data_IF_604128954459
#
_entry.id   IF_604128954459
#
_cell.length_a   1.000
_cell.length_b   1.000
_cell.length_c   1.000
_cell.angle_alpha   90.00
_cell.angle_beta   90.00
_cell.angle_gamma   90.00
#
_symmetry.space_group_name_H-M   'P 1'
#
loop_
_entity.id
_entity.type
_entity.pdbx_description
1 polymer ?
#
# COMPACT_ATOMS: atom_id res chain seq x y z
N UNK A 1 3.17 20.29 7.14
CA UNK A 1 3.52 19.78 5.67
C UNK A 1 2.53 18.79 5.27
N UNK A 2 1.90 18.82 4.35
CA UNK A 2 0.75 17.91 3.76
C UNK A 2 1.24 16.07 3.94
N UNK A 3 2.76 15.93 4.89
CA UNK A 3 3.11 14.93 4.94
C UNK A 3 3.09 14.14 6.24
N UNK A 4 3.42 15.44 7.33
CA UNK A 4 2.92 15.06 8.28
C UNK A 4 1.26 14.04 8.79
N UNK A 5 0.32 14.65 7.88
CA UNK A 5 -0.68 14.09 8.17
C UNK A 5 -0.83 12.10 7.82
N UNK A 6 0.11 11.56 6.94
CA UNK A 6 0.02 10.08 6.72
C UNK A 6 1.20 9.64 7.70
N UNK A 7 2.11 10.28 8.43
CA UNK A 7 2.67 9.64 9.87
C UNK A 7 1.68 9.59 10.74
N UNK A 8 0.56 10.46 11.31
CA UNK A 8 -0.38 10.01 12.19
C UNK A 8 -1.33 9.03 11.29
N UNK A 9 -0.89 7.55 11.69
CA UNK A 9 -1.87 6.61 11.71
C UNK A 9 -3.28 6.39 12.59
N UNK A 10 -3.05 7.07 13.55
CA UNK A 10 -4.34 7.57 14.51
C UNK A 10 -4.90 8.69 13.94
N UNK A 11 -4.64 9.41 12.58
CA UNK A 11 -5.52 10.19 12.23
C UNK A 11 -5.99 9.93 10.43
N UNK A 12 -6.08 8.47 10.32
CA UNK A 12 -6.89 7.84 9.61
C UNK A 12 -8.01 7.69 10.08
N UNK A 13 -9.26 8.91 9.43
CA UNK A 13 -10.42 8.56 9.13
C UNK A 13 -10.88 7.59 9.40
N UNK A 14 -12.05 7.32 9.82
CA UNK A 14 -12.82 6.18 9.91
C UNK A 14 -13.12 6.01 8.85
N UNK A 15 -13.80 6.88 8.00
CA UNK A 15 -14.06 7.06 6.73
C UNK A 15 -13.00 5.77 5.57
N UNK A 16 -11.89 6.48 5.54
CA UNK A 16 -9.97 5.24 5.01
C UNK A 16 -10.34 4.19 5.61
N UNK A 17 -10.25 3.59 6.62
CA UNK A 17 -10.75 2.39 7.55
C UNK A 17 -11.51 2.07 6.63
N UNK A 18 -12.81 2.36 6.30
CA UNK A 18 -14.04 1.21 5.74
C UNK A 18 -13.11 1.08 4.30
N UNK A 19 -12.81 2.40 3.55
CA UNK A 19 -12.64 2.12 2.19
C UNK A 19 -11.64 1.07 2.43
N UNK A 20 -10.25 0.87 2.90
CA UNK A 20 -9.36 0.04 3.05
C UNK A 20 -10.26 -1.24 3.28
N UNK A 21 -10.69 -1.83 4.55
CA UNK A 21 -11.49 -2.48 4.70
C UNK A 21 -12.42 -3.47 3.85
N UNK A 22 -13.31 -2.60 2.47
CA UNK A 22 -14.18 -3.01 1.32
C UNK A 22 -13.10 -2.84 0.22
N UNK A 23 -12.31 -2.33 0.39
CA UNK A 23 -11.20 -3.05 -1.14
C UNK A 23 -10.15 -4.06 -0.79
N UNK A 24 -9.38 -3.92 0.24
CA UNK A 24 -8.77 -4.81 0.31
C UNK A 24 -8.71 -6.30 -0.05
N UNK A 25 -7.46 -6.46 -1.19
CA UNK A 25 -7.90 -7.71 -1.84
C UNK A 25 -6.45 -8.24 -2.18
N UNK A 26 -6.06 -9.63 -1.92
CA UNK A 26 -5.19 -10.58 -2.08
C UNK A 26 -4.68 -10.15 -3.45
N UNK A 27 -3.18 -9.42 -3.98
CA UNK A 27 -2.91 -8.93 -5.14
C UNK A 27 -1.92 -10.19 -5.52
N UNK A 28 -1.63 -10.84 -6.90
CA UNK A 28 -1.02 -11.71 -7.32
C UNK A 28 -0.09 -10.75 -8.17
N UNK A 29 1.61 -11.01 -7.84
CA UNK A 29 2.97 -10.60 -8.45
C UNK A 29 2.74 -9.84 -10.30
N UNK A 30 1.53 -10.61 -10.82
CA UNK A 30 1.75 -10.50 -12.43
C UNK A 30 0.94 -8.58 -12.22
N UNK A 31 -0.51 -9.16 -11.42
CA UNK A 31 -1.46 -7.79 -11.19
C UNK A 31 -0.37 -6.46 -10.40
N UNK A 32 0.70 -7.04 -9.19
CA UNK A 32 1.24 -5.74 -8.83
C UNK A 32 2.12 -5.49 -9.74
N UNK A 33 2.79 -6.12 -11.01
CA UNK A 33 3.86 -5.51 -11.63
C UNK A 33 3.14 -4.45 -12.71
N UNK A 34 1.49 -5.04 -12.98
CA UNK A 34 0.32 -4.09 -13.65
C UNK A 34 0.54 -2.82 -13.07
N UNK A 35 -0.59 -2.80 -11.66
CA UNK A 35 -0.61 -1.21 -11.21
C UNK A 35 1.01 -1.02 -10.68
N UNK A 36 1.92 -1.88 -10.79
CA UNK A 36 3.52 -0.60 -11.18
C UNK A 36 3.55 0.17 -12.22
N UNK A 37 3.13 -0.42 -13.40
CA UNK A 37 2.91 0.04 -14.67
C UNK A 37 2.06 1.04 -14.95
N UNK A 38 0.48 0.99 -14.16
CA UNK A 38 -0.29 1.81 -14.25
C UNK A 38 0.23 3.04 -13.59
N UNK A 39 0.76 2.39 -12.50
CA UNK A 39 1.62 4.16 -11.09
C UNK A 39 2.60 5.13 -11.99
N UNK A 40 3.37 4.31 -12.67
CA UNK A 40 4.73 4.45 -12.98
C UNK A 40 4.52 4.89 -14.26
N UNK A 41 4.58 6.12 -14.67
CA UNK A 41 3.88 7.20 -16.33
C UNK A 41 5.09 7.38 -16.66
N UNK A 42 6.01 7.46 -16.03
CA UNK A 42 7.58 7.49 -16.35
C UNK A 42 8.84 6.15 -15.80
N UNK A 43 9.44 5.83 -16.73
CA UNK A 43 10.39 4.65 -16.09
C UNK A 43 11.65 4.90 -15.12
N UNK A 44 12.25 5.63 -15.09
CA UNK A 44 13.23 6.43 -14.84
C UNK A 44 12.95 6.75 -13.48
N UNK A 45 11.97 6.60 -12.07
CA UNK A 45 11.21 7.35 -10.99
C UNK A 45 12.05 6.11 -10.07
N UNK A 46 12.64 6.75 -9.04
CA UNK A 46 13.59 5.80 -8.47
C UNK A 46 12.67 4.95 -7.65
N UNK A 47 11.48 5.35 -7.63
CA UNK A 47 10.40 4.64 -6.56
C UNK A 47 10.03 2.86 -7.63
N UNK A 48 10.18 3.04 -9.01
CA UNK A 48 10.23 1.78 -9.42
C UNK A 48 11.18 0.91 -9.01
N UNK A 49 12.33 1.21 -8.62
CA UNK A 49 13.49 -0.02 -8.30
C UNK A 49 12.76 0.02 -6.62
N UNK A 50 12.49 1.10 -5.75
CA UNK A 50 12.04 0.36 -4.52
C UNK A 50 10.97 -0.54 -4.61
N UNK A 51 9.71 -0.50 -5.43
CA UNK A 51 8.38 -1.29 -5.70
C UNK A 51 9.11 -2.94 -6.16
N UNK A 52 9.79 -2.63 -7.22
CA UNK A 52 10.34 -3.81 -7.74
C UNK A 52 11.32 -4.59 -6.74
N UNK A 53 12.00 -4.38 -5.91
CA UNK A 53 13.00 -4.30 -4.89
C UNK A 53 11.90 -5.28 -3.83
N UNK A 54 10.80 -4.73 -3.02
CA UNK A 54 9.78 -4.78 -2.13
C UNK A 54 8.99 -6.58 -2.46
N UNK A 55 8.88 -6.38 -4.02
CA UNK A 55 8.34 -7.40 -4.38
C UNK A 55 9.21 -8.71 -4.41
N UNK A 56 10.20 -8.40 -5.20
CA UNK A 56 11.78 -9.17 -4.70
C UNK A 56 12.09 -9.73 -3.89
N UNK A 57 12.13 -8.80 -2.71
CA UNK A 57 12.46 -9.43 -1.18
C UNK A 57 11.50 -10.19 -0.46
N UNK A 58 10.58 -10.48 -1.27
CA UNK A 58 9.48 -11.29 -0.24
C UNK A 58 8.83 -12.20 -1.70
N UNK A 59 9.70 -13.10 -1.96
CA UNK A 59 9.57 -13.96 -3.40
C UNK A 59 8.18 -15.05 -2.88
N UNK A 60 6.87 -15.44 -3.03
CA UNK A 60 5.81 -15.98 -2.82
C UNK A 60 5.27 -15.48 -1.21
N UNK A 61 5.26 -14.32 -1.16
CA UNK A 61 4.21 -13.40 0.35
C UNK A 61 3.19 -12.94 -0.36
N UNK A 62 2.28 -13.43 0.52
CA UNK A 62 0.43 -12.90 0.06
C UNK A 62 0.45 -11.39 0.57
N UNK A 63 0.62 -10.56 -0.76
CA UNK A 63 0.59 -9.30 -1.05
C UNK A 63 -0.94 -8.61 -0.69
N UNK A 64 -1.16 -8.27 0.24
CA UNK A 64 -3.03 -7.35 -0.16
C UNK A 64 -2.72 -6.08 -0.13
N UNK A 65 -3.23 -5.31 -1.62
CA UNK A 65 -3.89 -4.38 -1.88
C UNK A 65 -4.88 -3.55 -1.66
N UNK A 66 -4.80 -2.66 -1.07
CA UNK A 66 -6.15 -2.00 -1.04
C UNK A 66 -6.02 -0.45 -1.59
N UNK A 67 -7.30 -0.12 -2.31
CA UNK A 67 -7.28 0.87 -3.19
C UNK A 67 -8.17 2.06 -2.15
N UNK A 68 -7.72 3.38 -2.00
CA UNK A 68 -8.61 4.44 -0.75
C UNK A 68 -8.92 5.41 -2.26
N UNK A 69 -10.08 5.91 -1.73
CA UNK A 69 -10.02 7.08 -3.16
C UNK A 69 -9.40 8.25 -2.91
N UNK A 70 -8.98 8.94 -4.17
CA UNK A 70 -8.11 9.76 -4.52
C UNK A 70 -6.63 9.57 -4.72
N UNK A 71 -6.72 8.25 -5.73
CA UNK A 71 -5.43 7.45 -5.95
C UNK A 71 -4.63 6.85 -5.16
N UNK A 72 -5.14 6.70 -3.88
CA UNK A 72 -4.25 6.50 -2.69
C UNK A 72 -4.13 4.69 -2.88
N UNK A 73 -3.05 4.24 -2.89
CA UNK A 73 -2.85 2.74 -3.34
C UNK A 73 -1.81 2.10 -1.89
N UNK A 74 -2.27 1.48 -1.07
CA UNK A 74 -1.21 0.18 -0.08
C UNK A 74 -1.51 -0.75 -0.74
N UNK A 75 0.11 -1.33 0.09
CA UNK A 75 0.33 -2.57 -0.20
C UNK A 75 0.91 -3.09 1.06
N UNK A 76 0.51 -4.37 1.32
CA UNK A 76 1.44 -4.80 2.15
C UNK A 76 1.61 -6.23 2.52
N UNK A 77 2.54 -6.61 2.79
CA UNK A 77 2.61 -8.11 3.09
C UNK A 77 2.72 -8.49 4.52
N UNK A 78 1.60 -9.36 4.49
CA UNK A 78 1.11 -10.01 6.22
C UNK A 78 2.85 -10.51 6.71
N UNK A 79 3.29 -11.37 6.07
CA UNK A 79 4.68 -12.24 5.71
C UNK A 79 5.79 -11.48 6.61
N UNK A 80 5.89 -10.76 6.59
CA UNK A 80 6.90 -9.18 6.87
C UNK A 80 7.00 -8.33 7.22
N UNK A 81 5.58 -8.25 7.95
CA UNK A 81 5.01 -7.20 8.34
C UNK A 81 5.43 -5.58 7.85
N UNK A 82 5.22 -5.83 6.86
CA UNK A 82 5.67 -4.25 6.15
C UNK A 82 4.79 -4.64 4.81
N UNK A 83 5.00 -2.47 4.22
CA UNK A 83 4.25 -2.15 3.53
C UNK A 83 4.19 -0.94 2.77
N UNK A 84 3.98 -0.26 1.79
CA UNK A 84 4.11 0.80 1.22
C UNK A 84 2.78 2.06 0.78
N UNK A 85 2.61 2.88 1.00
CA UNK A 85 1.47 3.58 0.57
C UNK A 85 1.77 4.56 -0.63
N UNK A 86 1.47 4.66 -1.77
CA UNK A 86 1.27 5.43 -2.91
C UNK A 86 0.43 6.10 -2.89
N UNK A 87 0.49 7.72 -3.18
CA UNK A 87 -0.60 8.82 -3.27
C UNK A 87 0.31 9.26 -4.87
N UNK A 88 -0.78 9.27 -5.95
CA UNK A 88 0.23 9.61 -7.52
C UNK A 88 -0.16 11.55 -6.94
N UNK A 89 0.51 11.82 -7.50
CA UNK A 89 1.69 12.77 -7.97
C UNK A 89 2.13 13.24 -6.58
N UNK A 90 1.89 12.76 -5.25
CA UNK A 90 2.60 13.29 -4.16
C UNK A 90 3.93 13.09 -3.69
N UNK A 91 4.02 11.01 -3.54
CA UNK A 91 5.26 10.21 -3.40
C UNK A 91 4.51 9.12 -3.29
N UNK A 92 5.84 8.16 -2.51
CA UNK A 92 5.79 7.05 -1.82
C UNK A 92 6.19 7.18 -0.49
N UNK A 93 6.14 5.89 0.26
CA UNK A 93 6.85 5.36 1.51
C UNK A 93 6.65 4.48 2.29
N UNK A 94 7.19 4.15 3.34
CA UNK A 94 7.04 2.50 3.97
C UNK A 94 5.42 2.93 4.86
N UNK A 95 4.52 1.67 5.27
CA UNK A 95 3.55 2.15 5.95
C UNK A 95 4.54 2.54 7.48
N UNK A 96 3.71 3.16 8.07
CA UNK A 96 3.86 3.60 9.41
C UNK A 96 3.20 2.31 10.85
N UNK A 97 3.72 2.33 11.93
CA UNK A 97 3.25 1.50 12.48
C UNK A 97 1.60 1.06 12.45
N UNK A 98 1.24 1.98 12.79
CA UNK A 98 -0.48 2.23 12.54
C UNK A 98 -1.18 1.96 11.24
N UNK A 99 -0.23 1.80 10.18
CA UNK A 99 -0.76 2.16 8.54
C UNK A 99 -0.86 0.14 8.85
N UNK A 100 0.46 -0.40 9.02
CA UNK A 100 0.52 -1.64 8.90
C UNK A 100 -0.74 -2.15 10.09
N UNK A 101 -0.95 -1.81 11.25
CA UNK A 101 -2.04 -2.13 12.10
C UNK A 101 -3.53 -2.42 11.26
N UNK A 102 -3.70 -1.14 11.21
CA UNK A 102 -4.86 -0.82 9.76
C UNK A 102 -4.94 -2.18 8.99
N UNK A 103 -3.93 -2.18 8.07
CA UNK A 103 -3.92 -3.73 7.57
C UNK A 103 -3.85 -4.38 7.96
N UNK A 104 -3.54 -5.07 8.92
CA UNK A 104 -3.96 -6.38 9.63
C UNK A 104 -5.25 -6.18 10.10
N UNK A 105 -5.64 -5.65 10.62
CA UNK A 105 -7.07 -5.59 11.25
C UNK A 105 -8.00 -5.55 10.05
N UNK A 106 -7.92 -4.90 8.94
CA UNK A 106 -8.48 -4.99 7.47
C UNK A 106 -8.83 -6.67 7.38
N UNK A 107 -7.36 -6.97 7.55
CA UNK A 107 -7.31 -8.81 6.90
C UNK A 107 -8.15 -9.24 7.74
N UNK A 108 -8.12 -9.23 8.64
CA UNK A 108 -8.91 -10.15 9.97
C UNK A 108 -10.48 -9.66 9.81
N UNK A 109 -10.72 -8.63 9.54
CA UNK A 109 -12.13 -8.54 9.68
C UNK A 109 -12.82 -8.50 8.17
N UNK A 110 -11.86 -8.79 6.69
CA UNK A 110 -12.46 -9.07 5.78
C UNK A 110 -13.18 -10.58 5.71
N UNK A 111 -12.91 -11.59 6.29
CA UNK A 111 -13.25 -12.88 6.57
C UNK A 111 -14.91 -13.14 7.21
#
# INVERSE_FOLDING_TARGET
MPFEKFEDAEAIDNERRKAIAKSIRIISVEELKKLGEEMFDEPDRPWRQTFLQFIAEHPGAIFHHASVGDGVVFLYSRDGDKGLWYLRGSGIGPLSEGGRQLMREAIATGH
#
